data_IF_150503373138
#
_entry.id   IF_150503373138
#
_cell.length_a   1.000
_cell.length_b   1.000
_cell.length_c   1.000
_cell.angle_alpha   90.00
_cell.angle_beta   90.00
_cell.angle_gamma   90.00
#
_symmetry.space_group_name_H-M   'P 1'
#
loop_
_entity.id
_entity.type
_entity.pdbx_description
1 polymer ?
#
# COMPACT_ATOMS: atom_id res chain seq x y z
N UNK A 1 -23.13 -14.79 22.52
CA UNK A 1 -22.62 -13.52 21.85
C UNK A 1 -22.95 -12.17 21.99
N UNK A 2 -21.97 -11.50 22.40
CA UNK A 2 -22.06 -10.32 22.90
C UNK A 2 -21.87 -9.48 21.69
N UNK A 3 -23.23 -8.77 21.17
CA UNK A 3 -22.65 -7.80 19.92
C UNK A 3 -21.44 -6.60 20.33
N UNK A 4 -20.65 -7.31 19.65
CA UNK A 4 -19.34 -6.45 19.56
C UNK A 4 -19.92 -5.02 18.44
N UNK A 5 -20.93 -3.85 19.73
CA UNK A 5 -20.90 -2.71 19.09
C UNK A 5 -19.69 -1.96 18.01
N UNK A 6 -19.90 -1.45 17.12
CA UNK A 6 -18.88 -0.57 16.25
C UNK A 6 -18.49 0.46 17.19
N UNK A 7 -16.81 0.55 17.24
CA UNK A 7 -16.09 1.43 18.12
C UNK A 7 -17.01 2.26 18.15
N UNK A 8 -16.97 3.25 19.05
CA UNK A 8 -16.88 4.48 19.31
C UNK A 8 -15.92 5.32 18.48
N UNK A 9 -16.61 6.68 17.82
CA UNK A 9 -15.61 7.43 17.40
C UNK A 9 -14.66 7.94 18.33
N UNK A 10 -14.72 8.24 19.60
CA UNK A 10 -14.02 8.38 20.71
C UNK A 10 -12.50 7.03 20.66
N UNK A 11 -13.13 5.72 20.54
CA UNK A 11 -12.72 4.62 21.26
C UNK A 11 -11.46 4.43 19.07
N UNK A 12 -11.25 4.83 18.42
CA UNK A 12 -10.42 5.61 17.20
C UNK A 12 -9.21 5.83 17.50
N UNK A 13 -9.56 6.55 18.74
CA UNK A 13 -7.95 7.90 19.25
C UNK A 13 -7.56 6.78 20.65
N UNK A 14 -8.71 6.57 21.49
CA UNK A 14 -7.96 5.85 22.56
C UNK A 14 -7.38 4.40 22.68
N UNK A 15 -8.16 3.67 21.68
CA UNK A 15 -7.65 2.10 21.53
C UNK A 15 -6.31 1.68 21.26
N UNK A 16 -5.52 1.08 21.78
CA UNK A 16 -4.15 1.28 21.70
C UNK A 16 -3.89 0.10 20.33
N UNK A 17 -4.75 -0.19 20.27
CA UNK A 17 -4.43 -1.39 18.58
C UNK A 17 -4.58 -0.45 17.40
N UNK A 18 -5.72 0.85 17.75
CA UNK A 18 -5.62 1.64 16.45
C UNK A 18 -4.32 2.81 16.24
N UNK A 19 -3.86 3.41 17.59
CA UNK A 19 -2.41 4.13 17.20
C UNK A 19 -1.68 3.24 17.01
N UNK A 20 -1.62 1.99 17.33
CA UNK A 20 -0.64 1.38 16.87
C UNK A 20 -0.27 1.03 15.25
N UNK A 21 -1.95 1.02 14.68
CA UNK A 21 -2.01 1.11 13.31
C UNK A 21 -1.17 2.20 12.61
N UNK A 22 -2.02 3.29 13.41
CA UNK A 22 -1.27 4.51 12.98
C UNK A 22 0.08 5.01 12.97
N UNK A 23 1.13 4.51 13.92
CA UNK A 23 1.93 4.47 13.94
C UNK A 23 2.73 3.22 12.99
N UNK A 24 2.47 2.16 13.12
CA UNK A 24 2.50 1.32 11.93
C UNK A 24 2.82 1.82 10.55
N UNK A 25 1.83 2.32 10.34
CA UNK A 25 2.07 2.82 8.99
C UNK A 25 2.39 4.02 8.23
N UNK A 26 2.70 4.72 9.83
CA UNK A 26 3.80 6.12 9.87
C UNK A 26 5.35 5.18 9.25
N UNK A 27 5.55 4.26 9.98
CA UNK A 27 7.02 3.82 10.04
C UNK A 27 7.02 3.10 8.84
N UNK A 28 6.27 2.22 8.44
CA UNK A 28 5.88 1.40 6.96
C UNK A 28 6.00 2.76 5.66
N UNK A 29 5.95 3.78 5.41
CA UNK A 29 5.80 4.91 4.81
C UNK A 29 6.92 5.50 4.56
N UNK A 30 8.12 5.84 5.45
CA UNK A 30 9.09 6.79 5.97
C UNK A 30 10.42 5.91 4.68
N UNK A 31 10.68 4.99 4.53
CA UNK A 31 11.69 4.57 3.17
C UNK A 31 11.07 4.52 1.37
N UNK A 32 10.09 4.72 1.58
CA UNK A 32 9.28 4.96 -0.15
C UNK A 32 9.96 6.40 -0.45
N UNK A 33 9.92 6.88 -0.18
CA UNK A 33 10.59 8.34 -0.55
C UNK A 33 11.98 8.42 -0.72
N UNK A 34 12.66 7.39 -0.04
CA UNK A 34 14.01 7.40 0.41
C UNK A 34 14.67 6.41 -0.71
N UNK A 35 14.30 5.31 -1.28
CA UNK A 35 14.40 5.01 -2.29
C UNK A 35 13.62 5.22 -3.91
N UNK A 36 13.41 6.14 -3.75
CA UNK A 36 12.17 6.66 -4.92
C UNK A 36 12.73 8.21 -5.10
N UNK A 37 12.11 9.04 -5.07
CA UNK A 37 12.03 10.31 -5.96
C UNK A 37 13.35 11.18 -4.48
N UNK A 38 13.48 11.11 -3.47
CA UNK A 38 14.45 11.47 -2.62
C UNK A 38 15.91 10.89 -3.21
N UNK A 39 15.99 10.18 -3.40
CA UNK A 39 17.23 9.09 -4.16
C UNK A 39 17.56 9.63 -5.33
N UNK A 40 16.48 10.03 -6.22
CA UNK A 40 16.85 10.08 -7.99
C UNK A 40 16.91 11.57 -7.83
N UNK A 41 16.98 12.28 -7.06
CA UNK A 41 16.92 14.18 -6.70
C UNK A 41 18.38 13.87 -6.21
N UNK A 42 18.57 13.14 -5.40
CA UNK A 42 20.39 12.86 -4.81
C UNK A 42 21.49 12.55 -6.00
N UNK A 43 21.04 11.74 -6.96
CA UNK A 43 21.94 11.22 -7.63
C UNK A 43 21.60 12.39 -8.95
N UNK A 44 20.62 13.15 -9.12
CA UNK A 44 20.64 14.15 -10.51
C UNK A 44 21.25 15.21 -10.05
N UNK A 45 21.86 15.67 -8.58
CA UNK A 45 22.47 16.80 -7.68
C UNK A 45 24.23 16.33 -8.35
N UNK A 46 24.51 15.14 -8.28
CA UNK A 46 25.89 14.41 -9.00
C UNK A 46 25.73 14.16 -10.34
N UNK A 47 24.78 15.28 -10.99
CA UNK A 47 25.23 14.73 -12.81
C UNK A 47 25.41 13.80 -13.08
N UNK A 48 24.29 12.57 -12.40
CA UNK A 48 24.55 10.96 -12.77
C UNK A 48 24.06 10.82 -14.24
N UNK A 49 24.25 9.99 -15.54
CA UNK A 49 22.88 9.73 -16.42
C UNK A 49 21.91 9.03 -15.99
N UNK A 50 21.05 9.72 -16.87
CA UNK A 50 19.28 9.57 -16.61
C UNK A 50 19.41 8.11 -16.32
N UNK A 51 20.21 6.94 -17.18
CA UNK A 51 20.04 5.87 -17.45
C UNK A 51 19.86 5.10 -16.19
N UNK A 52 21.26 5.45 -15.20
CA UNK A 52 21.62 5.40 -14.06
C UNK A 52 20.79 5.43 -13.20
N UNK A 53 20.19 6.66 -13.39
CA UNK A 53 19.28 7.15 -12.49
C UNK A 53 17.46 6.50 -12.17
N UNK A 54 17.37 6.06 -13.65
CA UNK A 54 16.57 5.30 -14.15
C UNK A 54 16.10 3.97 -13.59
N UNK A 55 17.39 3.25 -13.54
CA UNK A 55 17.97 2.14 -12.46
C UNK A 55 17.69 1.85 -11.13
N UNK A 56 16.80 2.75 -10.27
CA UNK A 56 16.23 3.19 -9.41
C UNK A 56 14.84 2.58 -9.08
N UNK A 57 14.00 3.15 -10.58
CA UNK A 57 12.87 2.32 -10.72
C UNK A 57 13.05 0.63 -10.23
N UNK A 58 13.68 -0.24 -10.15
CA UNK A 58 13.87 -2.31 -10.26
C UNK A 58 14.17 -2.21 -8.41
N UNK A 59 14.31 -0.90 -7.72
CA UNK A 59 14.19 -0.57 -6.23
C UNK A 59 13.05 -1.19 -5.70
N UNK A 60 11.88 -0.74 -6.50
CA UNK A 60 10.39 -1.05 -6.34
C UNK A 60 10.16 -2.47 -6.68
N UNK A 61 10.63 -3.38 -7.34
CA UNK A 61 10.62 -4.93 -7.44
C UNK A 61 10.39 -5.46 -6.37
N UNK A 62 11.26 -5.14 -5.21
CA UNK A 62 11.25 -5.83 -3.88
C UNK A 62 9.77 -5.46 -3.01
N UNK A 63 9.39 -4.45 -3.37
CA UNK A 63 7.78 -4.47 -3.13
C UNK A 63 6.74 -5.49 -3.79
N UNK A 64 7.29 -5.83 -4.80
CA UNK A 64 6.63 -6.68 -5.70
C UNK A 64 6.78 -8.00 -5.56
N UNK A 65 8.07 -8.39 -5.27
CA UNK A 65 8.38 -9.88 -5.09
C UNK A 65 8.13 -10.37 -3.58
N UNK A 66 7.83 -9.60 -2.46
CA UNK A 66 7.74 -9.52 -1.18
C UNK A 66 7.13 -11.07 -0.79
N UNK A 67 6.27 -11.41 -1.89
CA UNK A 67 5.56 -12.67 -1.78
C UNK A 67 6.78 -13.87 -1.49
N UNK A 68 7.67 -13.88 -2.21
CA UNK A 68 9.00 -14.69 -2.35
C UNK A 68 9.45 -15.34 -1.17
N UNK A 69 9.52 -14.33 -0.23
CA UNK A 69 10.53 -14.22 1.25
C UNK A 69 9.06 -14.39 2.35
N UNK A 70 8.17 -13.94 2.02
CA UNK A 70 7.10 -13.81 3.43
C UNK A 70 6.50 -15.30 4.12
N UNK A 71 6.85 -16.57 3.36
CA UNK A 71 6.70 -17.37 4.01
C UNK A 71 8.23 -17.66 5.12
N UNK A 72 9.17 -17.10 5.12
CA UNK A 72 10.14 -17.46 6.00
C UNK A 72 10.16 -16.43 7.02
N UNK A 73 8.89 -14.98 6.98
CA UNK A 73 8.44 -13.99 8.04
C UNK A 73 7.50 -14.81 8.76
N UNK A 74 6.31 -15.72 8.79
CA UNK A 74 5.54 -16.49 8.62
C UNK A 74 5.72 -17.59 9.44
N UNK A 75 6.51 -18.58 9.07
CA UNK A 75 6.77 -19.11 9.53
C UNK A 75 8.00 -19.76 10.57
N UNK A 76 9.26 -18.58 10.45
CA UNK A 76 10.42 -18.67 10.83
C UNK A 76 9.93 -17.00 12.40
N UNK A 77 10.87 -18.49 13.53
CA UNK A 77 10.95 -17.27 14.76
C UNK A 77 11.90 -16.15 14.34
N UNK A 78 11.92 -14.93 14.94
CA UNK A 78 12.63 -14.11 15.03
C UNK A 78 14.03 -14.20 15.31
N UNK A 79 15.08 -13.79 14.59
CA UNK A 79 16.52 -14.25 14.99
C UNK A 79 17.12 -13.53 16.50
N UNK A 80 16.14 -12.52 16.94
CA UNK A 80 16.81 -11.86 17.90
C UNK A 80 16.08 -11.54 19.24
N UNK A 81 14.69 -10.78 19.06
CA UNK A 81 13.51 -10.63 19.83
C UNK A 81 12.44 -11.53 19.96
N UNK A 82 12.90 -13.24 20.47
CA UNK A 82 11.79 -13.47 20.42
C UNK A 82 10.99 -13.84 21.57
N UNK A 83 11.07 -13.21 22.70
CA UNK A 83 10.36 -12.64 24.08
C UNK A 83 9.32 -11.85 23.64
N UNK A 84 9.11 -11.21 22.57
CA UNK A 84 8.89 -10.07 22.16
C UNK A 84 7.11 -11.04 21.41
N UNK A 85 7.38 -12.05 21.46
CA UNK A 85 6.61 -12.68 19.93
C UNK A 85 6.85 -13.00 18.35
N UNK A 86 5.81 -13.51 17.55
CA UNK A 86 6.00 -13.94 16.41
C UNK A 86 6.46 -12.68 15.86
N UNK A 87 5.18 -11.55 15.72
CA UNK A 87 4.92 -10.52 14.67
C UNK A 87 6.08 -8.82 15.47
N UNK A 88 5.85 -8.84 16.67
CA UNK A 88 6.35 -7.60 17.31
C UNK A 88 8.38 -8.15 17.15
N UNK A 89 8.20 -9.73 17.28
CA UNK A 89 9.96 -9.76 17.49
C UNK A 89 10.04 -9.54 15.63
N UNK A 90 9.67 -9.93 14.44
CA UNK A 90 10.25 -9.62 13.30
C UNK A 90 10.33 -8.02 13.07
N UNK A 91 9.34 -7.23 13.68
CA UNK A 91 9.33 -5.60 13.68
C UNK A 91 10.63 -5.24 14.87
N UNK A 92 10.54 -5.78 15.79
CA UNK A 92 11.86 -5.46 16.90
C UNK A 92 12.94 -5.74 15.77
N UNK A 93 12.92 -6.30 14.77
CA UNK A 93 14.40 -6.69 14.20
C UNK A 93 14.47 -5.74 13.17
N UNK A 94 13.89 -5.99 12.25
CA UNK A 94 13.79 -5.63 10.89
C UNK A 94 13.88 -3.71 11.05
N UNK A 95 12.92 -3.19 11.85
CA UNK A 95 12.79 -1.81 11.88
C UNK A 95 14.21 -0.68 12.42
N UNK A 96 15.02 -1.65 13.37
CA UNK A 96 16.03 -1.30 14.01
C UNK A 96 17.23 -1.34 12.77
N UNK A 97 17.50 -2.33 12.08
CA UNK A 97 18.03 -3.01 10.56
C UNK A 97 17.61 -1.70 9.69
N UNK A 98 16.72 -1.54 9.03
CA UNK A 98 16.52 -0.84 7.98
C UNK A 98 16.56 0.89 8.93
N UNK A 99 16.30 1.45 9.91
CA UNK A 99 17.55 2.67 10.28
C UNK A 99 18.70 2.51 9.84
N UNK A 100 19.35 1.43 10.46
CA UNK A 100 20.58 1.51 10.25
C UNK A 100 21.17 1.49 8.54
N UNK A 101 20.77 0.67 7.87
CA UNK A 101 20.24 0.67 6.53
C UNK A 101 20.47 2.32 5.70
N UNK A 102 19.37 2.91 6.54
CA UNK A 102 19.22 4.21 5.79
C UNK A 102 20.06 5.19 6.49
N UNK A 103 20.55 5.03 7.55
CA UNK A 103 21.60 5.73 7.98
C UNK A 103 23.04 5.31 6.94
N UNK A 104 23.39 4.21 7.12
CA UNK A 104 24.74 3.56 6.46
C UNK A 104 24.28 4.76 4.71
N UNK A 105 23.20 4.29 4.03
CA UNK A 105 22.96 5.20 2.57
C UNK A 105 23.08 6.72 2.77
N UNK A 106 22.53 7.34 3.83
CA UNK A 106 22.78 8.56 3.72
C UNK A 106 24.63 9.12 3.86
N UNK A 107 25.10 8.12 4.81
CA UNK A 107 26.64 8.14 4.82
C UNK A 107 27.57 7.87 3.97
N UNK A 108 26.43 6.99 2.51
CA UNK A 108 27.60 6.67 1.84
C UNK A 108 28.36 7.73 0.92
N UNK A 109 28.00 8.55 0.79
CA UNK A 109 28.60 9.52 -0.11
C UNK A 109 28.70 9.23 -1.61
N UNK A 110 27.79 9.29 -2.01
CA UNK A 110 27.78 8.50 -3.79
C UNK A 110 28.39 9.87 -4.14
N UNK A 111 29.19 8.93 -5.35
CA UNK A 111 30.04 10.19 -6.46
C UNK A 111 29.48 9.95 -8.11
N UNK A 112 29.98 10.43 -8.93
CA UNK A 112 29.29 10.11 -10.14
C UNK A 112 30.62 8.81 -10.57
N UNK A 113 31.51 8.36 -9.77
CA UNK A 113 32.42 7.46 -10.28
C UNK A 113 32.46 6.26 -9.58
N UNK A 114 31.52 6.55 -8.02
CA UNK A 114 31.18 5.65 -7.02
C UNK A 114 30.21 5.81 -6.09
N UNK A 115 29.10 5.21 -7.05
CA UNK A 115 27.44 5.11 -6.44
C UNK A 115 26.93 3.34 -6.05
N UNK A 116 27.66 2.73 -6.67
CA UNK A 116 27.47 0.73 -6.69
C UNK A 116 26.71 0.76 -4.93
N UNK A 117 28.17 1.21 -3.88
CA UNK A 117 27.45 1.30 -2.81
C UNK A 117 26.14 1.92 -2.53
N UNK A 118 25.86 2.67 -2.79
CA UNK A 118 24.60 3.60 -2.52
C UNK A 118 23.28 2.91 -3.24
N UNK A 119 23.74 2.08 -4.15
CA UNK A 119 22.46 1.78 -4.96
C UNK A 119 22.15 0.34 -4.05
N UNK A 120 23.80 0.01 -4.06
CA UNK A 120 23.09 -1.43 -2.90
C UNK A 120 22.54 -1.43 -1.21
N UNK A 121 23.00 -0.40 -0.74
CA UNK A 121 22.37 0.25 0.59
C UNK A 121 21.01 0.76 0.28
N UNK A 122 20.27 1.08 -0.84
CA UNK A 122 18.89 1.59 -1.33
C UNK A 122 18.09 0.37 -1.40
N UNK A 123 19.26 -0.82 -2.59
CA UNK A 123 18.12 -1.82 -2.26
C UNK A 123 18.10 -2.87 -1.60
N UNK A 124 18.94 -2.75 0.27
CA UNK A 124 18.87 -2.98 1.13
C UNK A 124 17.63 -2.52 2.10
N UNK A 125 17.67 -1.34 1.96
CA UNK A 125 16.16 -0.62 2.28
C UNK A 125 14.99 -0.82 1.96
N UNK A 126 14.87 -0.97 0.38
CA UNK A 126 13.64 -1.66 -0.20
C UNK A 126 13.44 -3.30 0.17
N UNK A 127 14.56 -3.88 0.70
CA UNK A 127 14.22 -4.77 0.66
C UNK A 127 13.88 -5.20 2.71
N UNK A 128 13.92 -4.45 3.55
CA UNK A 128 13.80 -4.37 4.53
C UNK A 128 12.10 -3.68 4.77
N UNK A 129 12.25 -2.80 4.19
CA UNK A 129 10.69 -1.87 4.29
C UNK A 129 9.91 -3.16 3.75
N UNK A 130 10.34 -3.80 2.32
CA UNK A 130 9.43 -4.44 1.88
C UNK A 130 8.89 -5.76 3.10
N UNK A 131 10.06 -6.36 3.60
CA UNK A 131 9.63 -7.05 4.55
C UNK A 131 9.43 -6.65 5.77
N UNK A 132 9.41 -5.43 6.43
CA UNK A 132 8.45 -4.67 7.21
C UNK A 132 7.17 -4.42 7.05
N UNK A 133 6.73 -4.54 5.92
CA UNK A 133 5.03 -4.16 4.91
C UNK A 133 4.48 -5.62 5.22
N UNK A 134 5.28 -6.73 4.84
CA UNK A 134 5.03 -8.25 5.51
C UNK A 134 4.47 -8.71 6.39
N UNK A 135 5.03 -7.98 7.56
CA UNK A 135 5.52 -8.12 8.65
C UNK A 135 4.22 -7.44 9.10
N UNK A 136 3.96 -5.93 9.04
CA UNK A 136 2.47 -5.00 9.57
C UNK A 136 1.23 -5.68 8.91
N UNK A 137 1.01 -5.82 7.64
CA UNK A 137 0.25 -6.45 6.75
C UNK A 137 -0.38 -7.80 7.73
N UNK A 138 0.18 -8.72 8.10
CA UNK A 138 0.08 -9.70 9.07
C UNK A 138 -0.23 -9.69 10.02
N UNK A 139 0.24 -8.58 11.10
CA UNK A 139 0.09 -8.25 12.54
C UNK A 139 -1.37 -7.34 12.48
N UNK A 140 -1.63 -6.39 11.50
CA UNK A 140 -3.01 -6.05 11.04
C UNK A 140 -3.90 -7.10 11.18
N UNK A 141 -4.00 -7.98 10.20
CA UNK A 141 -4.66 -9.31 9.96
C UNK A 141 -5.29 -10.20 11.19
N UNK A 142 -4.16 -10.17 11.77
CA UNK A 142 -3.92 -11.08 12.99
C UNK A 142 -4.52 -10.11 14.24
N UNK A 143 -4.04 -9.13 14.31
CA UNK A 143 -4.55 -8.80 15.62
C UNK A 143 -5.75 -7.62 15.59
N UNK A 144 -6.95 -7.27 14.01
CA UNK A 144 -7.82 -6.80 14.59
C UNK A 144 -9.07 -7.45 13.87
N UNK A 145 -10.12 -7.82 14.33
CA UNK A 145 -11.01 -8.33 13.94
C UNK A 145 -12.20 -8.00 12.62
N UNK A 146 -12.98 -8.39 11.83
CA UNK A 146 -13.70 -8.15 10.55
C UNK A 146 -14.21 -6.89 10.56
N UNK A 147 -14.86 -6.04 11.24
CA UNK A 147 -15.29 -5.50 11.53
C UNK A 147 -14.82 -4.02 12.28
N UNK A 148 -13.22 -4.29 12.51
CA UNK A 148 -12.22 -3.23 12.88
C UNK A 148 -11.12 -2.99 11.74
N UNK A 149 -11.04 -3.85 10.66
CA UNK A 149 -9.92 -4.07 10.24
C UNK A 149 -10.36 -2.80 8.85
N UNK A 150 -11.07 -2.09 8.70
CA UNK A 150 -11.53 -0.86 7.62
C UNK A 150 -11.37 0.38 8.71
N UNK A 151 -11.49 0.56 10.17
CA UNK A 151 -10.95 1.37 10.84
C UNK A 151 -9.07 1.54 10.92
N UNK A 152 -8.54 0.07 10.64
CA UNK A 152 -7.73 0.05 11.34
C UNK A 152 -6.77 0.17 10.10
N UNK A 153 -6.72 0.06 9.04
CA UNK A 153 -6.57 0.17 7.59
C UNK A 153 -6.14 1.57 7.66
N UNK A 154 -7.62 2.02 7.73
CA UNK A 154 -7.68 3.59 7.52
C UNK A 154 -6.48 4.50 7.73
N UNK A 155 -6.45 3.76 9.55
CA UNK A 155 -5.39 4.90 10.49
C UNK A 155 -4.06 4.27 9.78
N UNK A 156 -3.75 2.97 8.94
CA UNK A 156 -2.54 2.83 8.86
C UNK A 156 -2.55 4.21 7.71
N UNK A 157 -3.13 3.76 6.48
CA UNK A 157 -3.16 4.66 5.47
C UNK A 157 -2.66 6.24 6.11
N UNK A 158 -3.48 6.75 6.76
CA UNK A 158 -3.18 8.06 7.56
C UNK A 158 -1.65 8.41 8.02
N UNK A 159 -1.22 7.44 8.48
CA UNK A 159 -0.09 7.24 9.30
C UNK A 159 0.78 6.69 7.99
N UNK A 160 0.91 6.10 7.00
CA UNK A 160 1.47 5.64 5.80
C UNK A 160 1.66 7.39 4.90
N UNK A 161 0.70 7.98 4.84
CA UNK A 161 0.48 9.30 4.32
C UNK A 161 1.18 10.34 4.64
N UNK A 162 1.02 10.50 6.24
CA UNK A 162 1.70 11.39 6.75
C UNK A 162 3.47 10.92 6.71
N UNK A 163 3.93 10.08 7.08
CA UNK A 163 5.37 9.12 6.65
C UNK A 163 5.65 10.21 5.29
N UNK A 164 5.13 10.02 4.25
CA UNK A 164 5.74 10.11 2.86
C UNK A 164 5.61 11.88 3.26
N UNK A 165 4.66 12.51 3.54
CA UNK A 165 5.35 13.88 4.00
C UNK A 165 6.53 14.02 4.54
N UNK A 166 6.56 13.72 5.99
CA UNK A 166 7.59 13.86 6.44
C UNK A 166 8.99 13.37 6.22
N UNK A 167 8.86 11.92 5.60
CA UNK A 167 10.06 11.36 4.43
C UNK A 167 10.39 12.11 3.67
N UNK A 168 9.49 12.47 2.86
CA UNK A 168 9.47 13.12 1.30
C UNK A 168 10.17 14.73 1.68
N UNK A 169 9.02 15.57 1.88
CA UNK A 169 9.30 16.89 2.23
C UNK A 169 10.34 17.13 3.11
N UNK A 170 10.29 16.55 4.09
CA UNK A 170 11.23 16.69 5.52
C UNK A 170 12.59 16.40 5.18
N UNK A 171 12.77 15.62 4.63
CA UNK A 171 14.06 15.01 4.08
C UNK A 171 14.80 16.12 3.06
N UNK A 172 14.34 16.92 2.09
CA UNK A 172 14.28 17.32 1.09
C UNK A 172 14.75 18.93 2.30
N UNK A 173 14.26 19.59 2.77
CA UNK A 173 14.56 20.20 3.86
C UNK A 173 15.57 20.08 5.08
N UNK A 174 15.75 19.23 5.01
CA UNK A 174 16.95 18.67 6.29
C UNK A 174 17.99 18.74 5.36
N UNK A 175 18.11 18.42 4.13
CA UNK A 175 19.62 18.59 3.24
C UNK A 175 19.82 20.17 3.27
N UNK A 176 19.33 21.28 2.93
CA UNK A 176 19.04 22.42 3.24
C UNK A 176 19.86 22.98 3.92
N UNK A 177 19.58 22.13 5.67
CA UNK A 177 20.07 22.61 6.99
C UNK A 177 21.58 21.91 7.05
N UNK A 178 22.05 20.49 6.69
CA UNK A 178 22.90 19.49 7.35
C UNK A 178 23.53 18.87 5.82
N UNK A 179 23.00 18.58 4.77
CA UNK A 179 23.09 17.97 3.75
C UNK A 179 22.57 16.66 3.71
N UNK A 180 23.17 15.64 2.94
CA UNK A 180 22.28 14.27 2.38
C UNK A 180 22.30 13.07 3.60
N UNK A 181 23.81 13.51 4.66
CA UNK A 181 23.83 12.87 5.46
C UNK A 181 22.68 13.04 6.74
N UNK A 182 22.61 14.41 6.83
CA UNK A 182 21.67 14.81 8.16
C UNK A 182 20.24 14.48 7.48
N UNK A 183 20.05 14.80 6.14
CA UNK A 183 18.78 14.25 5.59
C UNK A 183 18.19 12.77 5.94
N UNK A 184 18.95 11.56 5.59
CA UNK A 184 18.60 10.49 6.10
C UNK A 184 19.21 10.12 7.28
N UNK A 185 19.56 10.44 8.00
CA UNK A 185 19.53 10.49 9.08
C UNK A 185 18.39 10.74 10.09
N UNK A 186 18.09 11.78 9.80
CA UNK A 186 16.56 12.36 10.13
C UNK A 186 15.44 11.37 10.12
N UNK A 187 15.52 11.24 8.75
CA UNK A 187 14.33 9.85 8.22
C UNK A 187 15.04 8.55 8.59
N UNK A 188 15.80 8.10 9.16
CA UNK A 188 15.78 7.02 9.93
C UNK A 188 15.91 6.96 11.31
N UNK A 189 15.67 8.78 11.93
CA UNK A 189 14.92 8.77 13.40
C UNK A 189 13.88 8.35 13.33
N UNK A 190 12.82 8.76 12.09
CA UNK A 190 11.39 8.57 11.86
C UNK A 190 10.79 6.89 12.25
N UNK A 191 11.81 6.41 11.46
CA UNK A 191 11.74 4.28 11.69
C UNK A 191 11.06 4.53 13.17
N UNK A 192 12.46 5.48 14.21
CA UNK A 192 11.79 5.25 15.70
C UNK A 192 10.62 5.53 16.35
N UNK A 193 9.64 5.86 15.21
CA UNK A 193 7.80 6.15 15.57
C UNK A 193 7.49 4.66 15.55
N UNK A 194 7.95 4.05 14.79
CA UNK A 194 7.53 2.19 14.63
C UNK A 194 7.81 1.05 16.01
N UNK A 195 9.09 1.60 15.85
CA UNK A 195 9.73 0.93 16.79
C UNK A 195 9.12 0.98 18.35
N UNK A 196 8.62 2.18 18.96
CA UNK A 196 8.02 2.45 20.20
C UNK A 196 6.76 1.91 19.56
N UNK A 197 6.31 1.63 18.85
CA UNK A 197 4.71 1.14 18.29
C UNK A 197 4.57 -0.16 18.75
N UNK A 198 5.68 -1.10 18.00
CA UNK A 198 6.29 -2.58 18.48
C UNK A 198 6.12 -2.92 20.03
N UNK A 199 6.65 -1.90 20.41
CA UNK A 199 7.30 -2.17 22.08
C UNK A 199 5.94 -1.97 22.68
N UNK A 200 5.15 -1.31 22.52
CA UNK A 200 3.70 -0.66 22.75
C UNK A 200 2.36 -1.85 22.34
N UNK A 201 2.58 -2.08 21.24
CA UNK A 201 1.39 -3.31 20.69
C UNK A 201 1.46 -4.78 21.19
N UNK A 202 0.27 -5.25 21.68
CA UNK A 202 -0.16 -6.27 22.13
C UNK A 202 0.41 -7.58 21.00
N UNK A 203 0.78 -8.48 21.68
CA UNK A 203 0.82 -9.44 20.43
C UNK A 203 -0.10 -10.56 20.07
N UNK A 204 0.09 -10.35 18.32
CA UNK A 204 -1.58 -11.61 18.21
C UNK A 204 -1.48 -12.73 18.85
N UNK A 205 -2.33 -13.37 18.80
CA UNK A 205 -2.89 -14.79 19.30
C UNK A 205 -2.12 -15.26 18.21
N UNK A 206 -1.12 -16.44 18.19
CA UNK A 206 -0.48 -17.09 16.98
C UNK A 206 -0.97 -18.29 17.00
N UNK A 207 -1.24 -18.81 16.00
CA UNK A 207 -2.06 -20.02 15.82
C UNK A 207 -1.28 -21.38 15.99
N UNK A 208 -1.74 -22.20 16.53
CA UNK A 208 -1.25 -23.42 17.06
C UNK A 208 -0.22 -23.78 15.67
N UNK A 209 1.25 -23.79 16.68
CA UNK A 209 2.30 -24.47 15.53
C UNK A 209 2.44 -26.17 15.75
N UNK A 210 2.14 -26.73 14.73
CA UNK A 210 2.17 -28.20 14.53
C UNK A 210 3.78 -28.37 14.40
N UNK A 211 4.33 -29.47 15.17
CA UNK A 211 6.05 -29.40 15.38
C UNK A 211 6.10 -30.53 13.77
N UNK A 212 6.96 -30.19 13.02
CA UNK A 212 6.49 -30.47 11.55
C UNK A 212 8.44 -31.12 11.40
N UNK A 213 8.99 -32.05 10.88
CA UNK A 213 10.39 -32.29 10.23
C UNK A 213 10.60 -31.02 9.45
N UNK A 214 11.78 -30.70 9.46
CA UNK A 214 12.59 -29.52 8.80
C UNK A 214 11.82 -29.28 6.95
N UNK A 215 12.15 -30.61 6.80
CA UNK A 215 11.17 -30.34 5.13
C UNK A 215 10.08 -30.27 4.59
N UNK A 216 9.58 -31.07 6.07
CA UNK A 216 7.72 -30.94 6.24
C UNK A 216 7.46 -29.62 6.39
N UNK A 217 8.44 -28.97 7.53
CA UNK A 217 8.21 -27.41 7.35
C UNK A 217 8.83 -26.64 6.70
N UNK A 218 9.38 -26.68 5.47
CA UNK A 218 10.02 -25.74 5.08
C UNK A 218 8.85 -26.02 3.67
N UNK A 219 7.61 -27.06 3.14
CA UNK A 219 6.94 -27.55 2.54
C UNK A 219 5.74 -26.63 2.93
N UNK A 220 5.43 -26.89 4.31
CA UNK A 220 4.11 -26.53 4.65
C UNK A 220 4.21 -24.31 4.78
N UNK A 221 6.16 -24.10 5.03
CA UNK A 221 5.72 -22.70 5.08
C UNK A 221 5.52 -22.24 3.53
N UNK A 222 6.46 -22.67 2.18
CA UNK A 222 6.09 -22.71 0.89
C UNK A 222 5.07 -22.78 -0.08
N UNK A 223 4.42 -23.86 0.30
CA UNK A 223 3.58 -24.77 -0.85
C UNK A 223 2.48 -24.59 -0.26
N UNK A 224 2.02 -24.88 1.31
CA UNK A 224 0.96 -24.81 1.71
C UNK A 224 -0.38 -23.66 1.66
N UNK A 225 0.52 -22.56 1.69
CA UNK A 225 -0.22 -21.46 1.67
C UNK A 225 -0.79 -21.11 0.46
N UNK A 226 -0.43 -21.90 -0.52
CA UNK A 226 -1.01 -21.20 -2.36
C UNK A 226 -1.74 -22.67 -2.21
N UNK A 227 -1.09 -23.84 -1.45
CA UNK A 227 -2.39 -24.78 -2.07
C UNK A 227 -3.11 -24.88 -1.07
N UNK A 228 -3.57 -24.33 0.13
CA UNK A 228 -4.69 -23.80 0.86
C UNK A 228 -5.62 -22.47 0.22
N UNK A 229 -5.01 -21.70 -0.64
CA UNK A 229 -5.37 -20.65 -1.59
C UNK A 229 -6.21 -21.46 -2.84
N UNK A 230 -5.58 -22.14 -3.57
CA UNK A 230 -5.95 -22.60 -4.63
C UNK A 230 -7.54 -24.04 -4.46
N UNK A 231 -7.15 -24.46 -3.05
CA UNK A 231 -8.70 -24.66 -2.73
C UNK A 231 -9.74 -24.66 -2.27
N UNK A 232 -9.74 -22.90 -2.58
CA UNK A 232 -11.10 -22.30 -2.72
C UNK A 232 -11.92 -22.31 -3.43
N UNK A 233 -12.66 -22.63 -3.90
CA UNK A 233 -13.59 -22.30 -4.74
C UNK A 233 -13.70 -20.98 -5.35
N UNK A 234 -13.63 -20.95 -6.46
CA UNK A 234 -13.57 -19.74 -7.24
C UNK A 234 -12.04 -18.74 -7.24
N UNK A 235 -11.04 -19.37 -6.63
CA UNK A 235 -9.68 -18.93 -6.56
C UNK A 235 -9.13 -18.21 -7.77
N UNK A 236 -9.66 -18.86 -9.26
CA UNK A 236 -9.06 -18.18 -10.30
C UNK A 236 -9.65 -16.58 -10.24
N UNK A 237 -11.12 -16.47 -9.99
CA UNK A 237 -11.77 -15.52 -9.62
C UNK A 237 -11.53 -14.37 -9.40
N UNK A 238 -11.19 -14.86 -8.24
CA UNK A 238 -10.69 -14.17 -6.90
C UNK A 238 -9.37 -13.63 -7.91
N UNK A 239 -8.07 -14.04 -7.93
CA UNK A 239 -7.01 -13.31 -8.48
C UNK A 239 -7.45 -12.43 -9.69
N UNK A 240 -8.15 -13.13 -10.36
CA UNK A 240 -8.53 -12.29 -11.85
C UNK A 240 -9.26 -10.59 -11.29
N UNK A 241 -10.44 -10.65 -10.07
CA UNK A 241 -10.75 -9.49 -9.76
C UNK A 241 -9.51 -8.25 -8.77
N UNK A 242 -9.25 -8.85 -8.29
CA UNK A 242 -7.85 -8.56 -7.17
C UNK A 242 -6.58 -7.77 -8.62
N UNK A 243 -5.79 -8.46 -10.05
CA UNK A 243 -6.04 -7.91 -10.67
C UNK A 243 -6.59 -6.83 -11.43
N UNK A 244 -7.63 -6.98 -11.45
CA UNK A 244 -8.52 -6.12 -12.43
C UNK A 244 -9.36 -4.90 -11.40
N UNK A 245 -8.96 -5.31 -10.24
CA UNK A 245 -10.00 -4.12 -9.75
C UNK A 245 -9.37 -2.23 -9.87
N UNK A 246 -8.39 -2.44 -10.23
CA UNK A 246 -7.50 -1.18 -9.82
C UNK A 246 -6.89 -0.60 -11.48
N UNK A 247 -7.70 -1.56 -12.60
CA UNK A 247 -7.09 -1.67 -13.73
C UNK A 247 -7.57 0.24 -14.55
N UNK A 248 -8.61 0.59 -14.28
CA UNK A 248 -9.10 1.84 -14.79
C UNK A 248 -8.61 3.10 -13.88
N UNK A 249 -8.19 2.92 -12.31
CA UNK A 249 -7.46 4.15 -12.15
C UNK A 249 -6.24 3.84 -12.23
N UNK A 250 -5.37 2.84 -12.46
CA UNK A 250 -3.65 2.28 -12.98
C UNK A 250 -3.67 3.19 -14.05
N UNK A 251 -4.59 2.99 -15.25
CA UNK A 251 -4.69 3.60 -16.70
C UNK A 251 -5.08 4.90 -16.20
N UNK A 252 -5.48 6.06 -15.83
CA UNK A 252 -6.17 7.41 -15.64
C UNK A 252 -4.94 7.59 -14.73
N UNK A 253 -4.14 7.53 -14.07
CA UNK A 253 -3.26 7.98 -12.83
C UNK A 253 -2.25 8.15 -13.22
N UNK A 254 -1.22 7.35 -14.59
CA UNK A 254 -0.39 7.24 -15.74
C UNK A 254 -0.23 8.79 -15.94
N UNK A 255 -1.78 8.78 -16.81
CA UNK A 255 -1.64 10.18 -17.49
C UNK A 255 -2.26 11.45 -17.16
N UNK A 256 -2.82 11.00 -15.71
CA UNK A 256 -3.40 12.15 -15.12
C UNK A 256 -2.37 13.72 -15.13
N UNK A 257 -1.16 13.66 -14.66
CA UNK A 257 -0.44 14.75 -14.66
C UNK A 257 -0.02 15.67 -16.09
N UNK A 258 0.08 14.39 -17.12
CA UNK A 258 0.39 14.54 -18.74
C UNK A 258 -1.25 15.55 -18.88
N UNK A 259 -2.11 14.98 -18.88
CA UNK A 259 -3.64 15.65 -19.28
C UNK A 259 -3.71 17.04 -18.35
N UNK A 260 -3.86 17.09 -16.95
CA UNK A 260 -3.60 18.53 -16.44
C UNK A 260 -2.87 19.75 -17.15
N UNK A 261 -1.57 19.07 -17.31
CA UNK A 261 -0.67 19.95 -18.45
C UNK A 261 -0.99 20.51 -19.17
N UNK A 262 -1.82 19.43 -20.46
CA UNK A 262 -2.31 19.44 -21.85
C UNK A 262 -3.80 20.63 -21.79
N UNK A 263 -4.07 20.79 -20.74
CA UNK A 263 -5.09 21.39 -20.31
C UNK A 263 -4.75 22.91 -19.56
N UNK A 264 -3.44 23.43 -19.28
CA UNK A 264 -2.50 23.67 -19.29
C UNK A 264 -2.98 24.63 -17.73
N UNK A 265 -3.38 23.77 -17.07
CA UNK A 265 -3.20 23.85 -15.37
C UNK A 265 -1.59 24.01 -14.78
N UNK A 266 -1.21 25.15 -14.12
CA UNK A 266 -0.56 26.03 -13.29
C UNK A 266 0.49 24.83 -12.30
N UNK A 267 1.57 24.84 -12.41
CA UNK A 267 2.01 24.09 -11.39
C UNK A 267 1.85 23.97 -9.85
N UNK A 268 1.54 25.69 -9.62
CA UNK A 268 0.89 25.85 -8.24
C UNK A 268 -0.69 25.55 -7.91
N UNK A 269 -0.92 25.45 -9.12
CA UNK A 269 -2.63 25.11 -8.98
C UNK A 269 -2.68 23.51 -8.75
N UNK A 270 -1.69 22.99 -9.45
CA UNK A 270 -1.81 21.59 -9.57
C UNK A 270 -1.45 21.37 -7.81
N UNK A 271 -0.35 22.07 -7.42
CA UNK A 271 0.19 21.88 -5.89
C UNK A 271 -0.46 22.03 -4.77
N UNK A 272 -1.67 22.83 -4.92
CA UNK A 272 -2.25 23.09 -3.72
C UNK A 272 -4.03 22.53 -4.34
N UNK A 273 -3.88 21.71 -5.49
CA UNK A 273 -5.49 21.36 -5.83
C UNK A 273 -5.23 19.99 -5.66
N UNK A 274 -4.46 18.99 -6.23
CA UNK A 274 -3.85 17.90 -6.48
C UNK A 274 -3.08 17.35 -5.15
N UNK A 275 -2.21 17.87 -4.43
CA UNK A 275 -1.46 17.12 -3.78
C UNK A 275 -2.03 18.38 -2.23
N UNK A 276 -2.47 18.77 -2.26
CA UNK A 276 -2.68 19.15 -0.66
C UNK A 276 -4.28 19.08 -0.53
N UNK A 277 -5.01 19.52 -1.33
CA UNK A 277 -6.56 18.89 -1.24
C UNK A 277 -6.66 17.73 -1.40
N UNK A 278 -6.16 16.80 -2.83
CA UNK A 278 -6.44 15.51 -3.06
C UNK A 278 -5.89 14.51 -1.81
N UNK A 279 -5.15 15.01 -1.23
CA UNK A 279 -4.67 14.12 0.33
C UNK A 279 -5.23 14.07 1.20
N UNK A 280 -6.24 15.65 1.95
CA UNK A 280 -6.96 15.47 2.59
C UNK A 280 -7.95 14.34 1.99
N UNK A 281 -8.83 15.08 1.07
CA UNK A 281 -9.76 14.01 -0.02
C UNK A 281 -9.54 12.64 0.71
N UNK A 282 -8.31 12.01 0.01
CA UNK A 282 -8.07 10.24 0.37
C UNK A 282 -8.38 9.96 1.42
N UNK A 283 -7.62 10.79 2.41
CA UNK A 283 -7.51 10.59 3.86
C UNK A 283 -9.08 10.23 4.31
N UNK A 284 -9.82 11.68 4.21
CA UNK A 284 -11.27 11.41 4.37
C UNK A 284 -11.84 10.71 3.80
N UNK A 285 -11.39 9.79 2.63
CA UNK A 285 -11.84 9.11 1.79
C UNK A 285 -11.72 7.37 2.51
N UNK A 286 -10.64 7.53 2.97
CA UNK A 286 -10.07 5.86 3.66
C UNK A 286 -10.77 5.99 4.72
N UNK A 287 -11.55 6.77 5.77
CA UNK A 287 -11.93 6.96 6.82
C UNK A 287 -13.41 6.50 6.57
N UNK A 288 -13.87 7.57 5.70
CA UNK A 288 -15.70 6.89 5.13
C UNK A 288 -15.38 5.44 4.46
N UNK A 289 -14.62 4.73 3.73
CA UNK A 289 -14.54 3.93 3.57
C UNK A 289 -14.55 2.30 5.00
N UNK A 290 -13.79 3.18 5.92
CA UNK A 290 -14.00 1.88 6.93
C UNK A 290 -15.19 2.14 7.71
N UNK A 291 -15.60 3.44 8.01
CA UNK A 291 -16.98 3.47 8.67
C UNK A 291 -17.82 2.84 7.57
N UNK A 292 -18.02 2.87 6.08
CA UNK A 292 -18.79 2.24 5.60
C UNK A 292 -19.17 0.70 5.49
N UNK A 293 -17.63 -0.12 5.70
CA UNK A 293 -17.57 -1.49 5.99
C UNK A 293 -17.79 -1.56 7.23
N UNK A 294 -17.39 -0.74 8.51
CA UNK A 294 -18.26 -0.96 9.67
C UNK A 294 -19.50 -1.21 9.66
N UNK A 295 -20.45 -0.74 8.52
CA UNK A 295 -21.77 -0.41 8.76
C UNK A 295 -22.40 -2.02 7.82
N UNK A 296 -22.38 -1.98 6.65
CA UNK A 296 -22.54 -2.42 5.69
C UNK A 296 -22.09 -4.43 5.31
N UNK A 297 -20.86 -4.30 6.14
CA UNK A 297 -19.78 -5.41 5.67
C UNK A 297 -18.76 -5.14 4.73
N UNK A 298 -17.80 -5.98 4.06
CA UNK A 298 -16.42 -5.56 3.37
C UNK A 298 -17.08 -5.79 1.76
N UNK A 299 -17.96 -7.07 1.48
CA UNK A 299 -18.52 -7.01 0.47
C UNK A 299 -19.06 -5.94 -0.13
N UNK A 300 -20.72 -5.43 0.90
CA UNK A 300 -21.60 -4.36 0.23
C UNK A 300 -20.56 -3.38 0.04
N UNK A 301 -19.68 -3.04 0.58
CA UNK A 301 -18.99 -1.75 0.99
C UNK A 301 -17.86 -1.63 -0.64
N UNK A 302 -17.31 -2.73 -0.84
CA UNK A 302 -16.30 -3.19 -2.21
C UNK A 302 -17.42 -2.80 -3.43
N UNK A 303 -18.56 -3.30 -3.48
CA UNK A 303 -19.51 -3.16 -4.59
C UNK A 303 -19.84 -1.50 -4.51
N UNK A 304 -20.08 -1.09 -3.43
CA UNK A 304 -20.69 0.40 -3.68
C UNK A 304 -19.19 1.37 -3.84
N UNK A 305 -18.33 1.28 -3.28
CA UNK A 305 -17.00 1.93 -3.57
C UNK A 305 -16.06 2.07 -4.77
N UNK A 306 -16.62 0.89 -5.28
CA UNK A 306 -15.81 0.64 -6.76
C UNK A 306 -16.46 1.08 -7.77
N UNK A 307 -17.94 1.58 -7.32
CA UNK A 307 -18.68 1.51 -8.14
C UNK A 307 -18.52 3.54 -8.51
N UNK A 308 -18.15 4.04 -7.25
CA UNK A 308 -17.96 5.27 -7.03
C UNK A 308 -16.84 5.69 -7.46
N UNK A 309 -15.67 4.53 -7.57
CA UNK A 309 -14.30 5.05 -7.83
C UNK A 309 -14.29 4.85 -9.55
N UNK A 310 -15.08 4.02 -10.22
CA UNK A 310 -15.43 3.85 -11.46
C UNK A 310 -15.82 5.04 -11.95
N UNK A 311 -17.27 5.16 -11.33
CA UNK A 311 -18.02 6.48 -12.15
C UNK A 311 -16.82 7.86 -11.64
N UNK A 312 -16.33 7.84 -10.95
CA UNK A 312 -15.06 9.26 -10.62
C UNK A 312 -14.27 9.53 -12.24
N UNK A 313 -13.91 8.40 -12.51
CA UNK A 313 -12.88 8.58 -13.79
C UNK A 313 -13.88 9.49 -14.90
N UNK A 314 -15.13 9.51 -14.81
CA UNK A 314 -16.04 10.06 -15.81
C UNK A 314 -16.12 11.94 -15.39
N UNK A 315 -15.40 12.55 -14.07
CA UNK A 315 -15.07 13.96 -13.80
C UNK A 315 -13.95 14.31 -14.87
N UNK A 316 -13.03 13.16 -15.07
CA UNK A 316 -12.21 13.76 -15.98
C UNK A 316 -12.82 13.91 -17.40
N UNK A 317 -13.61 13.12 -17.92
CA UNK A 317 -14.41 13.17 -19.22
C UNK A 317 -15.06 14.77 -19.14
N UNK A 318 -15.67 15.07 -18.26
CA UNK A 318 -15.85 16.36 -17.65
C UNK A 318 -15.80 17.61 -18.02
N UNK A 319 -13.37 17.09 -17.18
CA UNK A 319 -12.54 18.50 -17.25
C UNK A 319 -12.41 18.35 -18.53
N UNK A 320 -11.96 17.45 -19.44
CA UNK A 320 -11.63 17.50 -20.52
C UNK A 320 -12.50 18.03 -22.07
N UNK A 321 -13.94 17.74 -21.27
CA UNK A 321 -14.23 19.10 -22.68
C UNK A 321 -14.51 20.41 -22.13
N UNK A 322 -14.44 20.55 -20.74
CA UNK A 322 -14.46 21.94 -19.57
C UNK A 322 -13.23 22.90 -20.32
N UNK A 323 -12.06 22.12 -20.69
CA UNK A 323 -10.42 22.40 -20.29
C UNK A 323 -10.26 22.78 -18.89
N UNK A 324 -9.47 24.02 -19.27
CA UNK A 324 -8.87 25.43 -18.02
C UNK A 324 -9.88 25.46 -17.08
N UNK A 325 -10.73 24.70 -16.33
CA UNK A 325 -11.10 25.19 -15.59
C UNK A 325 -11.10 24.82 -13.87
N UNK A 326 -10.89 26.11 -13.09
CA UNK A 326 -10.45 25.58 -12.16
C UNK A 326 -11.45 25.06 -10.55
N UNK A 327 -12.49 25.32 -10.76
CA UNK A 327 -13.88 24.90 -10.12
C UNK A 327 -14.29 23.48 -10.80
N UNK A 328 -13.93 22.96 -11.52
CA UNK A 328 -14.33 21.30 -11.80
C UNK A 328 -12.82 20.49 -11.57
N UNK A 329 -12.12 21.29 -11.25
CA UNK A 329 -10.80 20.68 -11.18
C UNK A 329 -10.73 20.45 -9.81
N UNK A 330 -10.83 21.34 -8.44
CA UNK A 330 -11.47 21.07 -7.44
C UNK A 330 -12.45 20.06 -7.16
N UNK A 331 -13.56 20.13 -7.83
CA UNK A 331 -14.48 18.65 -7.76
C UNK A 331 -13.67 17.13 -8.05
N UNK A 332 -13.84 17.40 -9.47
CA UNK A 332 -12.72 16.26 -9.76
C UNK A 332 -11.80 15.78 -9.08
N UNK A 333 -10.75 16.19 -8.64
CA UNK A 333 -9.73 16.15 -7.69
C UNK A 333 -10.09 15.64 -5.85
N UNK A 334 -11.31 16.16 -5.87
CA UNK A 334 -11.96 15.75 -4.68
C UNK A 334 -12.91 14.52 -4.89
N UNK A 335 -13.24 14.56 -5.74
CA UNK A 335 -14.37 13.50 -5.72
C UNK A 335 -13.43 12.09 -5.95
N UNK A 336 -13.03 12.32 -7.11
CA UNK A 336 -11.68 11.29 -7.25
C UNK A 336 -10.91 10.69 -6.20
N UNK A 337 -10.64 11.75 -5.58
CA UNK A 337 -9.42 11.11 -4.16
C UNK A 337 -10.14 10.50 -3.28
N UNK A 338 -11.29 10.68 -3.13
CA UNK A 338 -12.33 10.67 -1.69
C UNK A 338 -12.88 8.96 -2.22
N UNK A 339 -13.24 8.81 -3.22
CA UNK A 339 -13.85 7.73 -3.73
C UNK A 339 -12.53 6.52 -4.18
N UNK A 340 -11.47 6.79 -4.05
CA UNK A 340 -10.10 6.03 -4.24
C UNK A 340 -9.99 5.75 -2.98
N UNK A 341 -9.80 6.36 -1.85
CA UNK A 341 -9.63 6.44 -0.58
C UNK A 341 -10.58 5.49 0.42
N UNK A 342 -11.82 5.77 -0.37
CA UNK A 342 -13.00 4.79 0.34
C UNK A 342 -12.59 2.83 -0.67
N UNK A 343 -12.43 2.91 -1.92
CA UNK A 343 -12.15 2.02 -2.66
C UNK A 343 -10.73 1.33 -2.41
N UNK A 344 -9.76 1.80 -1.77
CA UNK A 344 -8.60 1.06 -1.26
C UNK A 344 -8.71 0.58 0.34
N UNK A 345 -9.33 1.62 0.95
CA UNK A 345 -9.95 0.85 2.51
C UNK A 345 -11.02 -0.41 2.30
N UNK A 346 -12.12 -0.35 0.88
CA UNK A 346 -12.25 -1.44 1.17
C UNK A 346 -11.84 -2.94 0.53
N UNK A 347 -10.64 -3.01 -0.38
CA UNK A 347 -10.41 -3.62 -1.55
C UNK A 347 -9.35 -4.04 -0.65
N UNK A 348 -8.48 -3.51 0.41
CA UNK A 348 -7.35 -4.01 1.29
C UNK A 348 -7.99 -4.55 2.42
N UNK A 349 -9.00 -4.55 3.10
CA UNK A 349 -9.91 -4.88 4.25
C UNK A 349 -10.16 -6.12 2.95
N UNK A 350 -10.91 -6.79 1.61
CA UNK A 350 -11.35 -7.21 1.59
C UNK A 350 -9.53 -8.13 0.84
N UNK A 351 -8.97 -7.90 0.55
CA UNK A 351 -7.99 -9.02 0.73
C UNK A 351 -7.36 -9.67 1.88
N UNK A 352 -7.56 -8.81 2.95
CA UNK A 352 -7.57 -9.31 4.10
C UNK A 352 -8.12 -10.12 4.57
N UNK A 353 -9.58 -10.16 4.14
CA UNK A 353 -10.67 -11.57 4.75
C UNK A 353 -10.27 -12.63 3.66
N UNK A 354 -9.80 -12.53 2.65
CA UNK A 354 -9.48 -13.74 1.84
C UNK A 354 -8.13 -14.30 2.69
N UNK A 355 -7.54 -14.05 3.65
CA UNK A 355 -6.09 -14.66 4.15
C UNK A 355 -6.63 -15.49 5.16
N UNK A 356 -6.10 -16.39 4.91
CA UNK A 356 -5.70 -17.32 6.29
C UNK A 356 -4.87 -17.10 7.47
N UNK A 357 -5.43 -16.96 8.77
CA UNK A 357 -4.79 -16.53 9.95
C UNK A 357 -3.35 -16.96 9.80
N UNK A 358 -3.18 -18.60 9.87
CA UNK A 358 -1.93 -19.42 9.31
C UNK A 358 -0.67 -18.83 8.69
N UNK A 359 -1.57 -18.45 7.46
CA UNK A 359 -0.57 -17.85 6.58
C UNK A 359 -0.85 -16.49 5.93
N UNK A 360 -0.98 -15.82 7.12
CA UNK A 360 -1.62 -14.27 6.81
C UNK A 360 0.02 -13.50 6.19
N UNK A 361 0.79 -13.46 6.14
CA UNK A 361 1.86 -12.64 5.72
C UNK A 361 2.21 -13.71 4.20
N UNK A 362 2.23 -14.91 4.26
CA UNK A 362 2.50 -15.44 2.79
C UNK A 362 1.24 -14.96 1.65
N UNK A 363 0.19 -14.77 1.98
CA UNK A 363 -1.20 -14.76 1.30
C UNK A 363 -1.34 -14.01 1.10
N UNK A 364 -1.60 -12.59 2.04
CA UNK A 364 -1.57 -11.13 1.44
C UNK A 364 -0.26 -10.78 0.99
N UNK A 365 0.79 -11.18 1.24
CA UNK A 365 1.84 -10.87 0.11
C UNK A 365 1.87 -10.64 -1.10
N UNK A 366 0.75 -12.17 -1.67
CA UNK A 366 1.35 -12.76 -2.73
C UNK A 366 -0.19 -11.75 -3.79
N UNK A 367 -1.53 -11.52 -2.94
CA UNK A 367 -2.33 -10.80 -3.64
C UNK A 367 -2.30 -9.49 -3.51
N UNK A 368 -1.62 -8.92 -2.81
CA UNK A 368 -1.21 -7.18 -2.48
C UNK A 368 -0.11 -6.97 -3.43
N UNK A 369 1.28 -8.13 -3.90
CA UNK A 369 2.35 -7.72 -4.67
C UNK A 369 1.34 -7.99 -6.43
N UNK A 370 -0.01 -9.40 -6.28
CA UNK A 370 -0.07 -9.18 -7.68
C UNK A 370 -0.99 -8.07 -8.10
N UNK A 371 -2.17 -7.27 -7.30
CA UNK A 371 -2.55 -6.51 -7.53
C UNK A 371 -1.60 -5.33 -7.65
N UNK A 372 -0.40 -5.26 -7.05
CA UNK A 372 0.48 -3.94 -7.27
C UNK A 372 1.49 -4.17 -9.03
N UNK A 373 1.41 -5.48 -9.25
CA UNK A 373 1.69 -5.69 -10.67
C UNK A 373 1.39 -5.85 -11.59
N UNK A 374 -0.11 -5.90 -11.14
CA UNK A 374 -1.43 -5.73 -12.45
C UNK A 374 -1.31 -4.51 -12.81
N UNK A 375 -1.49 -3.50 -11.61
CA UNK A 375 -1.47 -2.17 -11.96
C UNK A 375 -0.57 -1.46 -12.67
N UNK A 376 0.80 -2.04 -12.13
CA UNK A 376 2.56 -1.14 -12.94
C UNK A 376 2.33 -1.49 -14.10
N UNK A 377 2.22 -3.20 -14.48
CA UNK A 377 2.00 -3.15 -16.30
C UNK A 377 1.05 -3.29 -17.01
N UNK A 378 -0.01 -3.10 -16.75
CA UNK A 378 -1.17 -2.56 -17.58
C UNK A 378 -1.17 -0.97 -17.67
N UNK A 379 -1.06 -0.89 -16.76
CA UNK A 379 -0.82 1.10 -16.71
C UNK A 379 0.16 1.70 -17.54
N UNK A 380 1.17 0.58 -18.27
CA UNK A 380 2.18 1.03 -18.46
C UNK A 380 1.72 1.70 -20.22
N UNK A 381 0.76 0.76 -21.01
CA UNK A 381 -0.06 1.02 -22.29
C UNK A 381 -0.62 2.72 -22.35
N UNK A 382 -1.23 3.16 -21.12
CA UNK A 382 -1.73 3.58 -20.88
C UNK A 382 -1.70 5.32 -22.25
N UNK A 383 -0.26 5.53 -22.14
CA UNK A 383 0.40 6.69 -23.05
C UNK A 383 0.12 6.28 -24.50
N UNK A 384 0.02 5.02 -25.34
CA UNK A 384 -0.44 4.54 -26.11
C UNK A 384 -1.70 4.96 -26.76
N UNK A 385 -2.66 4.79 -25.45
CA UNK A 385 -4.55 4.83 -25.81
C UNK A 385 -4.59 5.95 -25.63
N UNK A 386 -4.15 6.94 -24.86
CA UNK A 386 -4.21 8.73 -24.60
C UNK A 386 -4.01 8.83 -26.28
N UNK A 387 -2.84 9.23 -26.98
CA UNK A 387 -2.45 9.26 -28.05
C UNK A 387 -3.07 9.07 -29.03
N UNK A 388 -4.00 7.85 -29.03
CA UNK A 388 -4.73 7.23 -29.86
C UNK A 388 -6.51 7.72 -30.23
N UNK A 389 -6.94 7.97 -28.98
CA UNK A 389 -7.88 8.05 -28.63
C UNK A 389 -8.49 9.55 -28.45
N UNK A 390 -7.39 10.15 -27.76
CA UNK A 390 -7.70 11.87 -27.66
C UNK A 390 -8.29 11.75 -25.65
N UNK A 391 -8.55 12.72 -25.06
CA UNK A 391 -8.16 12.33 -23.65
C UNK A 391 -10.35 12.00 -23.18
N UNK A 392 -10.74 12.62 -23.97
CA UNK A 392 -12.39 12.14 -23.26
C UNK A 392 -12.49 10.69 -23.23
N UNK A 393 -12.22 10.34 -24.82
CA UNK A 393 -11.88 8.71 -24.93
C UNK A 393 -11.54 8.22 -23.99
N UNK A 394 -10.18 8.45 -24.07
CA UNK A 394 -9.32 7.69 -22.85
C UNK A 394 -9.69 7.60 -21.78
N UNK A 395 -10.47 8.25 -21.03
CA UNK A 395 -11.00 8.65 -19.75
C UNK A 395 -12.55 7.73 -19.85
N UNK A 396 -12.98 7.78 -21.03
CA UNK A 396 -14.24 6.74 -21.06
C UNK A 396 -13.88 5.31 -20.93
N UNK A 397 -12.54 5.14 -21.87
CA UNK A 397 -11.56 3.75 -21.38
C UNK A 397 -11.69 3.45 -20.21
N UNK A 398 -10.90 4.24 -19.51
CA UNK A 398 -10.80 4.10 -18.24
C UNK A 398 -11.64 3.47 -17.07
N UNK A 399 -12.92 4.64 -17.75
CA UNK A 399 -14.22 3.76 -16.61
C UNK A 399 -14.57 2.47 -17.21
N UNK A 400 -14.41 2.08 -18.29
CA UNK A 400 -15.80 0.83 -18.70
C UNK A 400 -14.31 -0.24 -18.50
N UNK A 401 -13.18 0.35 -18.70
CA UNK A 401 -12.13 -0.84 -17.85
C UNK A 401 -12.16 -1.20 -16.65
N UNK A 402 -12.67 -0.82 -15.72
CA UNK A 402 -13.39 -1.25 -14.44
C UNK A 402 -14.49 -2.36 -14.53
N UNK A 403 -15.59 -2.44 -15.50
CA UNK A 403 -16.59 -2.90 -15.94
C UNK A 403 -16.67 -4.35 -15.49
N UNK A 404 -14.86 -4.90 -16.37
CA UNK A 404 -15.19 -6.79 -16.15
C UNK A 404 -14.95 -7.26 -14.41
N UNK A 405 -13.95 -5.91 -13.68
CA UNK A 405 -13.86 -6.63 -12.83
C UNK A 405 -15.08 -6.81 -11.95
N UNK A 406 -15.88 -5.74 -11.94
CA UNK A 406 -16.92 -5.12 -11.46
C UNK A 406 -18.07 -6.40 -11.77
N UNK A 407 -17.97 -7.12 -12.64
CA UNK A 407 -18.52 -7.97 -13.04
C UNK A 407 -18.52 -9.32 -12.07
N UNK A 408 -16.84 -9.60 -12.06
CA UNK A 408 -16.39 -10.87 -11.52
C UNK A 408 -16.49 -10.83 -10.06
N UNK A 409 -16.31 -9.47 -9.50
CA UNK A 409 -17.07 -9.35 -8.13
C UNK A 409 -18.31 -9.80 -7.70
N UNK A 410 -19.28 -9.14 -8.49
CA UNK A 410 -20.63 -9.68 -7.88
C UNK A 410 -21.24 -10.80 -8.43
N UNK A 411 -20.11 -11.61 -9.87
CA UNK A 411 -20.06 -13.18 -9.53
C UNK A 411 -19.66 -13.69 -8.68
N UNK A 412 -18.72 -13.57 -7.96
CA UNK A 412 -17.97 -13.88 -6.90
C UNK A 412 -19.06 -14.01 -5.27
N UNK A 413 -19.52 -12.51 -5.35
CA UNK A 413 -20.63 -12.11 -4.59
C UNK A 413 -21.38 -13.33 -3.97
N UNK A 414 -22.43 -13.30 -5.43
CA UNK A 414 -22.99 -14.26 -5.78
C UNK A 414 -23.28 -15.86 -5.33
N UNK A 415 -22.35 -16.27 -5.85
CA UNK A 415 -21.83 -17.65 -5.54
C UNK A 415 -21.08 -17.95 -4.17
N UNK A 416 -20.65 -17.18 -4.02
CA UNK A 416 -19.65 -17.09 -2.57
C UNK A 416 -19.69 -16.06 -1.76
N UNK A 417 -20.55 -15.73 -0.97
CA UNK A 417 -20.75 -15.23 -0.06
C UNK A 417 -19.66 -15.12 1.52
N UNK A 418 -19.39 -14.09 1.78
CA UNK A 418 -18.42 -13.97 2.34
C UNK A 418 -17.93 -14.90 3.62
N UNK A 419 -19.35 -15.29 3.87
CA UNK A 419 -19.55 -16.15 5.17
C UNK A 419 -18.96 -17.56 4.71
N UNK A 420 -19.10 -18.42 3.61
CA UNK A 420 -18.38 -19.67 2.80
C UNK A 420 -16.97 -19.55 2.19
N UNK A 421 -16.04 -18.40 2.41
CA UNK A 421 -15.25 -18.16 2.36
C UNK A 421 -13.91 -18.07 3.79
N UNK A 422 -14.69 -18.24 4.87
CA UNK A 422 -14.04 -18.23 6.01
C UNK A 422 -14.00 -19.29 6.86
N UNK A 423 -14.69 -20.07 6.29
CA UNK A 423 -14.87 -21.52 6.54
C UNK A 423 -13.41 -22.42 6.31
N UNK A 424 -13.06 -23.19 7.57
CA UNK A 424 -12.00 -24.35 6.85
C UNK A 424 -12.01 -25.36 6.05
N UNK A 425 -11.81 -25.31 4.96
CA UNK A 425 -12.18 -26.93 4.73
C UNK A 425 -11.74 -27.94 6.28
N UNK A 426 -12.98 -28.54 6.21
CA UNK A 426 -13.22 -29.69 7.24
C UNK A 426 -12.34 -30.56 6.65
#
# INVERSE_FOLDING_TARGET
MRDAASPSRLALFTDRRFLVMLALGFAAGVPLPLTAGTLRRWLSELNLPVEVIGLTASLGLAYTLKFLWAPVLDQARPPIFRWLGRRRGWLATIQPLLALAILALGFSAPTAESYALAFTLAALVAFLSASQDVVVDAYRIEALDERQQGYGLALYVWGYRGALLASGAGTLLAVEVGGWALAYAFSAALIGVGLVAVLLAPEPVAPPQVKLPPLARLRAAVVDPFVDFMQRPGWVGVLLFVMLFKLGEALACVMTQTFYFALGFTRPELAAINNVFGLVAILAGALAGGWLISRIGIARALVLTGLGQMLSNLMYVALAHAGHDLPLLWAQVGVENFTDGMADAAFLAYLSSLTNRSFSATQYALLSSLAAFASRTLGGGSGYLAAAMGWPDFFLLTTAAALPAMGIMLWLLRRMPPTAQAAPAG
#
